data_IF_708605621922
#
_entry.id   IF_708605621922
#
_cell.length_a   1.000
_cell.length_b   1.000
_cell.length_c   1.000
_cell.angle_alpha   90.00
_cell.angle_beta   90.00
_cell.angle_gamma   90.00
#
_symmetry.space_group_name_H-M   'P 1'
#
loop_
_entity.id
_entity.type
_entity.pdbx_description
1 polymer ?
#
# COMPACT_ATOMS: atom_id res chain seq x y z
N UNK A 1 -15.38 -27.57 11.95
CA UNK A 1 -14.74 -26.30 11.96
C UNK A 1 -13.72 -25.67 11.21
N UNK A 2 -15.10 -24.56 10.99
CA UNK A 2 -14.29 -23.55 9.86
C UNK A 2 -13.04 -23.09 11.09
N UNK A 3 -11.91 -22.88 9.71
CA UNK A 3 -10.67 -22.04 10.35
C UNK A 3 -10.92 -20.86 10.38
N UNK A 4 -10.82 -20.09 11.62
CA UNK A 4 -10.96 -18.46 10.97
C UNK A 4 -9.44 -17.71 10.62
N UNK A 5 -9.24 -17.77 9.24
CA UNK A 5 -8.38 -17.15 8.71
C UNK A 5 -8.37 -15.44 8.72
N UNK A 6 -6.96 -15.04 9.62
CA UNK A 6 -7.35 -13.80 9.21
C UNK A 6 -7.07 -13.37 8.18
N UNK A 7 -7.83 -11.59 7.82
CA UNK A 7 -7.33 -10.76 6.88
C UNK A 7 -5.75 -10.64 6.69
N UNK A 8 -5.23 -9.83 5.37
CA UNK A 8 -3.81 -9.27 5.75
C UNK A 8 -3.97 -8.12 6.28
N UNK A 9 -4.82 -7.75 6.71
CA UNK A 9 -4.75 -6.18 7.30
C UNK A 9 -4.53 -6.84 9.36
N UNK A 10 -4.92 -7.60 9.27
CA UNK A 10 -5.51 -8.50 10.75
C UNK A 10 -3.49 -9.02 11.33
N UNK A 11 -3.43 -10.13 10.45
CA UNK A 11 -2.06 -10.50 10.43
C UNK A 11 -0.76 -9.35 10.37
N UNK A 12 -0.76 -8.71 9.63
CA UNK A 12 0.01 -6.97 9.80
C UNK A 12 0.21 -6.73 10.96
N UNK A 13 -1.10 -6.29 11.78
CA UNK A 13 -0.80 -5.73 13.29
C UNK A 13 -2.12 -5.03 13.37
N UNK A 14 -2.61 -4.61 12.47
CA UNK A 14 -4.04 -3.66 12.16
C UNK A 14 -3.34 -2.26 12.07
N UNK A 15 -4.69 -1.20 12.62
CA UNK A 15 -4.11 0.28 12.27
C UNK A 15 -2.97 0.83 12.53
N UNK A 16 -2.95 0.90 13.76
CA UNK A 16 -1.79 1.55 14.36
C UNK A 16 -0.36 0.42 13.89
N UNK A 17 -0.06 -0.35 13.44
CA UNK A 17 1.21 -0.69 12.92
C UNK A 17 1.19 -0.19 11.41
N UNK A 18 0.30 -0.74 10.67
CA UNK A 18 -0.07 0.46 9.35
C UNK A 18 0.58 1.55 9.00
N UNK A 19 -0.02 2.46 10.42
CA UNK A 19 0.15 3.82 10.30
C UNK A 19 1.63 4.19 10.79
N UNK A 20 2.25 3.17 11.53
CA UNK A 20 3.77 2.99 12.22
C UNK A 20 4.23 3.08 10.55
N UNK A 21 4.36 2.26 10.32
CA UNK A 21 4.90 1.48 8.76
C UNK A 21 5.07 2.74 7.59
N UNK A 22 3.90 3.32 7.55
CA UNK A 22 3.81 4.52 6.52
C UNK A 22 4.12 5.87 7.30
N UNK A 23 4.16 5.94 8.63
CA UNK A 23 4.62 7.26 9.02
C UNK A 23 6.31 6.85 8.61
N UNK A 24 7.13 5.67 9.50
CA UNK A 24 8.34 5.68 9.34
C UNK A 24 9.16 5.69 7.74
N UNK A 25 8.14 4.81 6.87
CA UNK A 25 8.63 4.66 5.28
C UNK A 25 8.77 6.22 4.50
N UNK A 26 7.76 6.86 4.94
CA UNK A 26 7.12 8.27 3.94
C UNK A 26 8.75 9.47 4.79
N UNK A 27 8.96 9.31 5.76
CA UNK A 27 10.12 9.86 6.28
C UNK A 27 11.51 9.49 6.08
N UNK A 28 11.39 8.46 5.65
CA UNK A 28 12.85 7.48 4.78
C UNK A 28 12.73 8.45 2.80
N UNK A 29 11.19 8.31 3.09
CA UNK A 29 11.07 8.55 1.37
C UNK A 29 11.29 10.04 1.12
N UNK A 30 10.54 10.63 2.07
CA UNK A 30 11.53 12.69 1.80
C UNK A 30 12.59 12.63 1.77
N UNK A 31 13.60 11.99 2.68
CA UNK A 31 14.92 11.85 2.50
C UNK A 31 15.80 10.98 1.38
N UNK A 32 15.36 9.95 0.94
CA UNK A 32 15.45 9.44 -0.06
C UNK A 32 15.91 10.48 -1.77
N UNK A 33 17.16 10.12 -2.15
CA UNK A 33 17.51 11.33 -3.57
C UNK A 33 16.64 11.15 -4.35
N UNK A 34 16.58 9.68 -4.92
CA UNK A 34 15.46 9.43 -6.07
C UNK A 34 14.14 9.84 -5.83
N UNK A 35 13.92 9.26 -4.01
CA UNK A 35 12.24 9.42 -4.54
C UNK A 35 11.55 10.91 -3.39
N UNK A 36 12.33 11.75 -2.82
CA UNK A 36 12.31 12.66 -1.88
C UNK A 36 11.67 13.89 -3.04
N UNK A 37 12.38 13.97 -4.34
CA UNK A 37 11.80 15.18 -4.71
C UNK A 37 9.79 14.91 -5.48
N UNK A 38 9.66 13.43 -5.70
CA UNK A 38 8.14 13.43 -6.01
C UNK A 38 7.70 13.63 -5.29
N UNK A 39 7.55 13.29 -4.05
CA UNK A 39 6.91 13.73 -2.54
C UNK A 39 7.05 14.88 -1.99
N UNK A 40 8.10 15.90 -2.05
CA UNK A 40 8.34 16.65 -1.21
C UNK A 40 6.99 17.96 -1.14
N UNK A 41 6.44 17.83 -1.94
CA UNK A 41 5.09 18.84 -1.50
C UNK A 41 3.31 17.70 -1.42
N UNK A 42 3.80 16.70 -0.46
CA UNK A 42 2.72 15.59 -0.15
C UNK A 42 2.09 16.37 1.28
N UNK A 43 0.68 16.33 1.42
CA UNK A 43 0.41 16.70 2.41
C UNK A 43 0.84 15.85 3.63
N UNK A 44 0.70 16.68 4.76
CA UNK A 44 0.92 15.84 6.45
C UNK A 44 0.78 14.66 6.42
N UNK A 45 -0.86 14.71 6.34
CA UNK A 45 -1.63 13.52 6.98
C UNK A 45 -1.26 12.17 5.05
N UNK A 46 -0.85 12.59 4.31
CA UNK A 46 -0.36 11.76 3.35
C UNK A 46 -0.39 10.20 3.83
N UNK A 47 1.05 10.14 4.95
CA UNK A 47 1.13 8.83 5.22
C UNK A 47 -0.37 7.98 6.02
N UNK A 48 -0.94 8.74 6.83
CA UNK A 48 -2.14 8.04 7.07
C UNK A 48 -3.12 7.96 6.16
N UNK A 49 -3.59 8.34 5.24
CA UNK A 49 -4.58 8.42 4.09
C UNK A 49 -4.09 7.07 3.16
N UNK A 50 -2.69 7.10 2.98
CA UNK A 50 -2.02 5.54 2.68
C UNK A 50 -2.43 4.41 3.46
N UNK A 51 -1.81 4.50 5.28
CA UNK A 51 -2.04 3.62 5.65
C UNK A 51 -3.55 3.24 5.61
N UNK A 52 -4.50 3.98 5.91
CA UNK A 52 -6.17 3.71 5.56
C UNK A 52 -6.29 3.11 4.23
N UNK A 53 -5.80 3.43 3.50
CA UNK A 53 -5.96 2.53 1.73
C UNK A 53 -5.31 1.10 2.03
N UNK A 54 -4.03 0.64 2.39
CA UNK A 54 -3.80 0.06 2.23
C UNK A 54 -4.31 -1.04 3.64
N UNK A 55 -5.19 -0.76 4.52
CA UNK A 55 -5.28 -1.40 5.48
C UNK A 55 -7.07 -1.69 4.85
N UNK A 56 -7.67 -0.92 3.91
CA UNK A 56 -8.91 -1.03 3.36
C UNK A 56 -8.89 -2.50 2.30
N UNK A 57 -7.78 -1.86 1.73
CA UNK A 57 -7.63 -3.25 0.90
C UNK A 57 -7.35 -4.66 1.24
N UNK A 58 -6.75 -4.54 2.25
CA UNK A 58 -6.27 -5.87 2.93
C UNK A 58 -7.40 -6.06 3.94
N UNK A 59 -8.02 -5.49 3.57
CA UNK A 59 -9.48 -6.04 4.62
C UNK A 59 -10.06 -5.81 5.83
N UNK A 60 -9.44 -4.57 6.36
CA UNK A 60 -9.72 -3.85 7.28
C UNK A 60 -11.02 -3.14 7.40
N UNK A 61 -11.58 -1.83 8.28
CA UNK A 61 -12.51 -1.33 7.80
C UNK A 61 -12.24 -0.06 6.98
N UNK A 62 -13.17 0.58 6.87
CA UNK A 62 -13.33 1.47 5.32
C UNK A 62 -13.27 2.39 5.77
N UNK A 63 -12.16 2.73 6.21
CA UNK A 63 -11.16 3.92 6.74
C UNK A 63 -11.16 5.17 5.67
N UNK A 64 -10.26 4.99 4.65
CA UNK A 64 -10.08 5.60 3.70
C UNK A 64 -11.78 5.82 2.40
N UNK A 65 -12.24 5.17 2.56
CA UNK A 65 -13.72 5.38 2.20
C UNK A 65 -14.45 6.11 2.56
N UNK A 66 -14.13 5.93 3.95
CA UNK A 66 -15.95 6.39 5.01
C UNK A 66 -14.72 7.88 5.36
N UNK A 67 -13.97 7.23 6.41
CA UNK A 67 -13.26 8.82 7.23
C UNK A 67 -13.02 9.83 6.43
N UNK A 68 -11.84 9.28 5.09
CA UNK A 68 -10.91 10.42 4.48
C UNK A 68 -11.97 10.73 3.42
N UNK A 69 -12.81 10.06 2.89
CA UNK A 69 -13.57 10.60 1.90
C UNK A 69 -12.97 10.73 0.85
N UNK A 70 -11.98 9.17 0.18
CA UNK A 70 -11.57 8.75 -0.73
C UNK A 70 -12.08 7.57 -1.49
N UNK A 71 -11.48 7.25 -2.72
CA UNK A 71 -12.05 6.08 -3.71
C UNK A 71 -10.52 5.65 -4.52
N UNK A 72 -10.86 4.60 -5.19
CA UNK A 72 -9.89 4.24 -5.96
C UNK A 72 -9.72 5.36 -7.52
N UNK A 73 -10.44 6.02 -7.70
CA UNK A 73 -10.15 6.92 -8.79
C UNK A 73 -9.23 8.36 -7.77
N UNK A 74 -10.04 8.49 -6.65
CA UNK A 74 -8.93 9.67 -5.93
C UNK A 74 -7.90 9.20 -6.40
N UNK A 75 -7.09 8.02 -5.52
CA UNK A 75 -6.21 7.52 -5.43
C UNK A 75 -5.26 7.59 -6.76
N UNK A 76 -5.83 7.07 -7.64
CA UNK A 76 -5.24 7.31 -8.86
C UNK A 76 -5.14 8.37 -9.73
N UNK A 77 -5.98 9.45 -9.24
CA UNK A 77 -5.69 10.92 -9.58
C UNK A 77 -4.54 11.46 -9.12
N UNK A 78 -4.24 10.69 -8.11
CA UNK A 78 -2.89 11.43 -6.98
C UNK A 78 -1.38 10.77 -7.86
N UNK A 79 -1.70 10.32 -8.70
CA UNK A 79 -0.50 9.34 -9.24
C UNK A 79 -0.37 10.27 -10.92
N UNK A 80 -1.58 10.34 -11.82
CA UNK A 80 -1.89 11.27 -12.92
C UNK A 80 -0.77 12.56 -13.28
N UNK A 81 0.41 12.38 -14.20
CA UNK A 81 0.83 13.35 -14.46
C UNK A 81 2.70 13.26 -13.74
N UNK A 82 2.43 12.40 -12.73
CA UNK A 82 3.79 12.33 -11.54
C UNK A 82 4.84 11.93 -12.68
N UNK A 83 4.53 11.02 -13.60
CA UNK A 83 6.00 10.34 -14.32
C UNK A 83 6.71 9.98 -13.83
N UNK A 84 6.36 9.09 -13.33
CA UNK A 84 7.10 7.95 -11.91
C UNK A 84 7.57 6.74 -13.27
N UNK A 85 8.96 6.74 -12.90
CA UNK A 85 9.26 5.63 -13.68
C UNK A 85 9.84 4.01 -12.69
N UNK A 86 10.66 3.07 -13.69
CA UNK A 86 11.06 2.25 -13.18
C UNK A 86 11.66 2.00 -11.71
N UNK A 87 12.84 2.59 -12.04
CA UNK A 87 13.84 2.88 -10.88
C UNK A 87 13.15 3.75 -9.62
N UNK A 88 12.06 4.76 -9.82
CA UNK A 88 11.43 5.10 -8.93
C UNK A 88 10.80 4.00 -8.18
N UNK A 89 9.66 3.28 -8.78
CA UNK A 89 8.79 1.88 -8.66
C UNK A 89 9.82 1.43 -7.53
N UNK A 90 11.30 0.73 -7.90
CA UNK A 90 12.03 -0.13 -7.09
C UNK A 90 12.31 0.23 -6.15
N UNK A 91 12.55 1.30 -6.24
CA UNK A 91 13.59 2.23 -4.64
C UNK A 91 12.01 2.44 -3.93
N UNK A 92 10.71 2.70 -4.46
CA UNK A 92 9.96 2.20 -3.55
C UNK A 92 9.52 1.36 -2.42
N UNK A 93 9.14 0.26 -3.48
CA UNK A 93 8.97 -0.89 -3.36
C UNK A 93 10.08 -1.46 -2.20
N UNK A 94 11.39 -1.16 -2.49
CA UNK A 94 12.47 -1.73 -1.66
C UNK A 94 12.68 -1.23 -0.46
N UNK A 95 12.79 0.42 -0.06
CA UNK A 95 12.45 1.01 0.94
C UNK A 95 11.18 0.89 2.24
N UNK A 96 9.77 0.60 1.25
CA UNK A 96 8.44 0.04 2.24
C UNK A 96 9.31 -1.06 2.56
N UNK A 97 9.81 -2.28 2.29
CA UNK A 97 10.16 -3.76 2.74
C UNK A 97 11.39 -3.58 3.77
N UNK A 98 11.94 -3.15 3.23
CA UNK A 98 13.13 -2.55 4.54
C UNK A 98 12.44 -1.88 5.83
N UNK A 99 11.98 -1.26 5.62
CA UNK A 99 10.53 -0.44 6.70
C UNK A 99 9.79 -1.23 7.53
N UNK A 100 9.40 -2.32 6.50
CA UNK A 100 8.45 -3.44 6.93
C UNK A 100 9.31 -4.28 8.04
N UNK A 101 10.49 -4.78 7.80
CA UNK A 101 11.56 -5.76 8.46
C UNK A 101 12.06 -4.99 9.59
N UNK A 102 12.37 -3.72 9.45
CA UNK A 102 12.69 -2.69 10.61
C UNK A 102 11.54 -2.60 12.11
N UNK A 103 10.33 -2.80 11.47
CA UNK A 103 9.71 -2.32 12.48
C UNK A 103 8.64 -3.70 13.04
N UNK A 104 9.23 -4.62 12.37
CA UNK A 104 8.69 -6.34 12.55
C UNK A 104 7.53 -6.71 11.85
N UNK A 105 7.16 -6.38 10.96
CA UNK A 105 6.35 -6.83 10.13
C UNK A 105 6.03 -8.45 9.95
N UNK A 106 5.43 -9.51 9.93
CA UNK A 106 5.23 -10.36 10.36
C UNK A 106 6.05 -10.63 8.72
N UNK A 107 6.88 -11.77 9.14
CA UNK A 107 8.07 -11.94 7.62
C UNK A 107 8.05 -13.46 7.43
N UNK A 108 7.18 -14.13 7.38
CA UNK A 108 6.33 -15.40 7.02
C UNK A 108 6.09 -15.38 5.56
N UNK A 109 6.45 -16.93 4.95
CA UNK A 109 6.74 -16.07 3.07
C UNK A 109 5.08 -16.34 2.96
N UNK A 110 4.01 -16.94 3.51
CA UNK A 110 2.85 -16.49 2.56
C UNK A 110 2.00 -15.18 2.96
N UNK A 111 2.64 -14.11 4.63
CA UNK A 111 2.15 -12.97 4.14
C UNK A 111 2.64 -12.04 3.50
N UNK A 112 4.32 -12.41 2.73
CA UNK A 112 5.12 -11.66 2.59
C UNK A 112 5.27 -11.88 1.13
N UNK A 113 4.85 -12.97 0.49
CA UNK A 113 4.34 -12.68 -1.09
C UNK A 113 3.26 -12.34 -1.16
N UNK A 114 2.36 -11.91 -0.18
CA UNK A 114 0.84 -11.18 -0.74
C UNK A 114 1.29 -10.32 -0.53
N UNK A 115 2.18 -9.55 0.30
CA UNK A 115 2.08 -7.83 0.33
C UNK A 115 3.20 -7.37 -0.89
N UNK A 116 4.57 -8.85 -1.14
CA UNK A 116 4.60 -8.08 -2.05
C UNK A 116 3.89 -8.05 -4.00
N UNK A 117 3.07 -9.14 -3.54
CA UNK A 117 2.75 -9.08 -5.00
C UNK A 117 1.36 -7.83 -4.88
N UNK A 118 0.89 -7.28 -3.71
CA UNK A 118 0.19 -6.28 -3.89
C UNK A 118 0.78 -4.54 -4.44
N UNK A 119 2.39 -4.78 -3.83
CA UNK A 119 3.25 -3.77 -3.97
C UNK A 119 3.34 -3.44 -5.28
N UNK A 120 3.72 -5.09 -6.17
CA UNK A 120 4.45 -5.13 -7.48
C UNK A 120 3.15 -4.67 -8.13
N UNK A 121 1.75 -5.11 -7.98
CA UNK A 121 0.76 -4.55 -8.42
C UNK A 121 0.22 -3.59 -8.42
N UNK A 122 0.26 -2.67 -7.69
CA UNK A 122 -0.19 -1.41 -7.50
C UNK A 122 0.76 -0.30 -8.07
N UNK A 123 1.87 -0.69 -7.74
CA UNK A 123 3.26 0.00 -7.96
C UNK A 123 3.09 0.29 -9.52
N UNK A 124 3.08 -0.55 -10.18
CA UNK A 124 3.08 -1.11 -11.82
C UNK A 124 1.93 -0.02 -12.35
N UNK A 125 0.56 -0.64 -11.69
CA UNK A 125 -0.88 0.66 -11.86
C UNK A 125 -0.12 2.04 -11.69
N UNK A 126 0.12 2.10 -10.94
CA UNK A 126 1.12 3.61 -10.16
C UNK A 126 1.74 4.22 -11.49
N UNK A 127 2.45 3.53 -12.22
CA UNK A 127 3.62 4.04 -12.84
C UNK A 127 2.96 4.40 -14.23
N UNK A 128 1.97 3.25 -14.55
CA UNK A 128 1.19 3.58 -16.33
C UNK A 128 0.32 4.94 -15.90
N UNK A 129 -0.52 4.87 -14.56
CA UNK A 129 -1.17 6.25 -14.41
C UNK A 129 -0.54 7.10 -14.46
N UNK A 130 0.62 7.12 -13.92
CA UNK A 130 1.47 8.39 -14.10
C UNK A 130 1.54 9.15 -15.63
N UNK A 131 1.50 8.18 -16.35
CA UNK A 131 2.24 8.59 -17.67
C UNK A 131 0.75 9.29 -18.23
N UNK A 132 -0.16 9.10 -17.31
CA UNK A 132 -1.35 9.74 -18.19
C UNK A 132 -1.93 11.01 -18.36
N UNK A 133 -2.67 11.65 -18.57
CA UNK A 133 -3.28 12.25 -18.82
C UNK A 133 -4.44 12.90 -18.41
N UNK A 134 -5.35 12.06 -18.02
CA UNK A 134 -6.91 11.70 -17.50
C UNK A 134 -6.69 10.63 -16.73
N UNK A 135 -7.46 10.40 -15.98
CA UNK A 135 -7.89 9.70 -15.31
C UNK A 135 -8.48 8.15 -15.86
N UNK A 136 -8.14 7.05 -16.05
CA UNK A 136 -9.00 6.29 -16.49
C UNK A 136 -9.99 5.29 -15.49
N UNK A 137 -10.37 5.79 -14.74
CA UNK A 137 -11.05 4.58 -14.16
C UNK A 137 -12.34 6.45 -13.90
N UNK A 138 -13.93 5.70 -13.43
CA UNK A 138 -14.57 6.21 -13.23
C UNK A 138 -14.62 6.69 -11.41
N UNK A 139 -15.42 7.49 -10.91
CA UNK A 139 -15.73 7.25 -9.54
C UNK A 139 -16.23 6.64 -8.89
N UNK A 140 -17.26 5.74 -9.48
CA UNK A 140 -17.70 4.53 -9.20
C UNK A 140 -16.91 3.29 -9.19
N UNK A 141 -15.66 3.13 -10.10
CA UNK A 141 -14.76 1.97 -10.01
C UNK A 141 -14.65 1.65 -8.28
N UNK A 142 -15.25 0.23 -7.88
CA UNK A 142 -14.57 -0.18 -6.53
C UNK A 142 -12.97 0.12 -6.01
N UNK A 143 -12.66 0.01 -4.66
CA UNK A 143 -11.81 -0.53 -4.05
C UNK A 143 -11.27 -1.54 -4.84
N UNK A 144 -9.84 -2.00 -4.99
CA UNK A 144 -9.10 -2.50 -5.17
C UNK A 144 -9.34 -3.84 -3.49
N UNK A 145 -9.47 -5.14 -3.48
CA UNK A 145 -8.97 -6.25 -2.75
C UNK A 145 -7.79 -7.08 -2.34
N UNK A 146 -7.19 -7.41 -1.57
CA UNK A 146 -6.37 -8.45 -1.55
C UNK A 146 -6.24 -9.05 -0.32
N UNK A 147 -6.27 -10.39 -1.18
CA UNK A 147 -5.88 -11.41 0.31
C UNK A 147 -4.64 -12.51 -0.18
N UNK A 148 -5.18 -13.15 0.46
CA UNK A 148 -3.89 -14.13 0.79
C UNK A 148 -3.66 -15.08 -0.87
N UNK A 149 -4.38 -15.24 -1.74
CA UNK A 149 -4.19 -15.91 -2.55
C UNK A 149 -3.78 -17.39 -2.73
N UNK A 150 -3.54 -17.98 -3.32
CA UNK A 150 -3.21 -19.53 -3.84
C UNK A 150 -2.75 -20.32 -2.01
N UNK A 151 -2.00 -19.34 -1.34
CA UNK A 151 -1.87 -20.14 -0.09
C UNK A 151 -2.90 -19.98 0.95
N UNK A 152 -3.97 -19.27 0.64
CA UNK A 152 -4.97 -19.34 1.61
C UNK A 152 -5.06 -18.62 2.98
N UNK A 153 -3.83 -18.38 3.23
CA UNK A 153 -3.58 -17.85 5.04
C UNK A 153 -2.69 -18.00 4.98
N UNK A 154 -1.68 -17.71 6.72
CA UNK A 154 -0.61 -17.43 7.04
C UNK A 154 0.24 -18.87 6.84
N UNK A 155 1.38 -19.17 7.44
CA UNK A 155 1.98 -20.39 7.74
C UNK A 155 1.72 -20.43 9.35
N UNK A 156 1.39 -21.19 9.60
CA UNK A 156 1.32 -22.17 11.07
C UNK A 156 2.52 -23.14 11.21
N UNK A 157 3.67 -23.07 11.60
CA UNK A 157 4.36 -24.58 12.39
C UNK A 157 3.47 -25.51 12.38
N UNK A 158 3.50 -27.13 12.13
CA UNK A 158 3.18 -28.22 12.80
C UNK A 158 4.11 -28.43 13.96
#
# INVERSE_FOLDING_TARGET
MEKNIPTLYEWSGGEETLQRLFRLFYDKVLQDELLGPVFRNMAKDHPRHVAHFVGEVFGGPTKYTGEDKGSHAIMIAHHIGKMLDEKKRQRWIQLLLTTADEIGIPDDPEFRSSLLGYLEWGSRIAVINSQQTENPIGETEPMPRWGWGETGGPYVPK
#
